data_IF_810539108767
#
_entry.id   IF_810539108767
#
_cell.length_a   1.000
_cell.length_b   1.000
_cell.length_c   1.000
_cell.angle_alpha   90.00
_cell.angle_beta   90.00
_cell.angle_gamma   90.00
#
_symmetry.space_group_name_H-M   'P 1'
#
loop_
_entity.id
_entity.type
_entity.pdbx_description
1 polymer ?
#
# COMPACT_ATOMS: atom_id res chain seq x y z
N UNK A 1 -8.90 -42.54 67.08
CA UNK A 1 -9.23 -42.25 66.05
C UNK A 1 -8.55 -40.34 65.91
N UNK A 2 -7.79 -40.08 66.43
CA UNK A 2 -6.25 -40.30 65.44
C UNK A 2 -5.90 -38.67 65.26
N UNK A 3 -5.51 -37.96 65.81
CA UNK A 3 -4.53 -36.64 66.09
C UNK A 3 -4.08 -36.65 64.40
N UNK A 4 -3.54 -35.83 63.74
CA UNK A 4 -2.32 -35.38 63.18
C UNK A 4 -2.26 -33.94 62.62
N UNK A 5 -2.44 -33.57 63.75
CA UNK A 5 -1.37 -31.57 63.13
C UNK A 5 0.01 -31.99 63.46
N UNK A 6 0.73 -31.77 62.59
CA UNK A 6 2.44 -31.69 62.34
C UNK A 6 2.58 -30.94 60.89
N UNK A 7 2.76 -29.38 61.40
CA UNK A 7 4.70 -29.26 60.62
C UNK A 7 4.84 -29.55 59.64
N UNK A 8 5.43 -28.56 58.58
CA UNK A 8 6.26 -28.78 57.46
C UNK A 8 6.71 -27.00 57.65
N UNK A 9 8.57 -26.90 58.42
CA UNK A 9 9.30 -26.09 57.77
C UNK A 9 9.64 -26.13 56.38
N UNK A 10 9.97 -25.05 56.20
CA UNK A 10 10.44 -24.92 54.68
C UNK A 10 11.92 -25.18 54.84
N UNK A 11 12.64 -25.94 53.89
CA UNK A 11 14.01 -26.53 53.84
C UNK A 11 14.55 -25.74 52.44
N UNK A 12 16.09 -24.72 53.10
CA UNK A 12 16.89 -24.07 52.45
C UNK A 12 18.02 -24.52 51.49
N UNK A 13 17.77 -24.38 50.55
CA UNK A 13 19.00 -24.71 49.74
C UNK A 13 19.16 -23.92 48.77
N UNK A 14 20.38 -22.86 49.17
CA UNK A 14 20.81 -21.99 48.11
C UNK A 14 22.03 -22.09 47.08
N UNK A 15 21.86 -22.06 45.97
CA UNK A 15 22.40 -22.29 44.71
C UNK A 15 22.70 -20.97 44.38
N UNK A 16 23.45 -20.18 44.07
CA UNK A 16 24.19 -18.59 43.69
C UNK A 16 23.97 -18.78 42.07
N UNK A 17 23.23 -17.60 41.11
CA UNK A 17 23.04 -17.98 39.92
C UNK A 17 22.58 -16.27 39.94
N UNK A 18 23.80 -15.69 38.81
CA UNK A 18 23.82 -14.55 38.21
C UNK A 18 22.91 -13.75 37.91
N UNK A 19 22.36 -12.75 37.62
CA UNK A 19 21.71 -11.34 37.20
C UNK A 19 22.60 -11.44 36.01
N UNK A 20 22.18 -12.10 34.94
CA UNK A 20 22.82 -11.43 34.04
C UNK A 20 21.32 -10.91 32.67
N UNK A 21 21.73 -9.42 32.96
CA UNK A 21 21.21 -8.68 32.02
C UNK A 21 20.69 -8.87 30.81
N UNK A 22 19.44 -9.19 30.56
CA UNK A 22 19.07 -8.94 29.11
C UNK A 22 19.63 -7.59 28.40
N UNK A 23 21.04 -8.31 27.61
CA UNK A 23 20.96 -7.26 26.94
C UNK A 23 20.67 -7.59 25.58
N UNK A 24 19.45 -6.87 25.15
CA UNK A 24 19.38 -6.67 23.77
C UNK A 24 20.10 -5.80 22.93
N UNK A 25 20.73 -6.58 22.29
CA UNK A 25 22.10 -6.73 21.37
C UNK A 25 21.28 -5.55 20.34
N UNK A 26 20.53 -4.38 20.14
CA UNK A 26 20.87 -3.27 19.08
C UNK A 26 21.58 -4.33 18.33
N UNK A 27 21.08 -4.99 17.24
CA UNK A 27 22.19 -5.07 15.75
C UNK A 27 22.20 -3.72 15.83
N UNK A 28 23.01 -2.92 15.74
CA UNK A 28 23.40 -1.69 15.11
C UNK A 28 24.95 -2.40 14.20
N UNK A 29 24.14 -3.46 13.36
CA UNK A 29 24.96 -3.55 12.09
C UNK A 29 25.52 -2.01 10.79
N UNK A 30 26.11 -1.46 11.54
CA UNK A 30 26.57 -0.58 10.38
C UNK A 30 27.16 -1.11 9.25
N UNK A 31 26.27 -1.04 7.80
CA UNK A 31 26.64 -1.63 6.83
C UNK A 31 28.02 -1.82 7.05
N UNK A 32 28.67 -3.07 6.59
CA UNK A 32 30.45 -2.88 6.05
C UNK A 32 30.50 -2.24 4.91
N UNK A 33 31.72 -1.58 4.34
CA UNK A 33 32.22 -1.14 3.49
C UNK A 33 31.71 -1.74 2.09
N UNK A 34 32.20 -3.09 2.22
CA UNK A 34 31.67 -4.22 1.36
C UNK A 34 30.10 -4.27 0.59
N UNK A 35 29.21 -4.40 1.66
CA UNK A 35 27.75 -4.18 1.67
C UNK A 35 27.00 -3.05 0.93
N UNK A 36 28.17 -1.96 1.33
CA UNK A 36 27.70 -0.57 0.78
C UNK A 36 28.13 -0.59 -0.44
N UNK A 37 29.32 -1.08 -1.42
CA UNK A 37 29.71 -1.17 -2.11
C UNK A 37 28.99 -2.33 -3.23
N UNK A 38 28.04 -3.32 -2.77
CA UNK A 38 26.80 -4.00 -3.69
C UNK A 38 25.86 -3.14 -4.10
N UNK A 39 25.34 -2.53 -3.16
CA UNK A 39 24.19 -1.39 -3.10
C UNK A 39 24.40 -0.36 -4.02
N UNK A 40 25.40 0.24 -3.92
CA UNK A 40 25.84 0.81 -5.00
C UNK A 40 25.75 0.64 -6.38
N UNK A 41 26.46 -0.48 -6.59
CA UNK A 41 26.55 -1.16 -7.83
C UNK A 41 25.42 -1.61 -8.42
N UNK A 42 24.60 -2.39 -7.26
CA UNK A 42 22.59 -2.56 -7.57
C UNK A 42 22.38 -1.35 -8.09
N UNK A 43 22.79 -0.07 -7.43
CA UNK A 43 21.48 0.82 -7.64
C UNK A 43 21.74 1.54 -9.02
N UNK A 44 23.14 1.45 -9.59
CA UNK A 44 23.91 1.62 -10.87
C UNK A 44 23.39 0.75 -11.85
N UNK A 45 22.97 -0.40 -11.49
CA UNK A 45 22.55 -1.24 -12.51
C UNK A 45 20.88 -1.28 -12.68
N UNK A 46 19.95 -0.90 -11.54
CA UNK A 46 18.72 -1.10 -11.47
C UNK A 46 18.26 0.53 -11.07
N UNK A 47 18.20 1.77 -11.70
CA UNK A 47 18.04 2.66 -11.50
C UNK A 47 16.92 2.63 -10.61
N UNK A 48 15.89 2.21 -11.06
CA UNK A 48 14.62 2.09 -10.62
C UNK A 48 13.54 1.48 -8.76
N UNK A 49 14.65 0.98 -8.26
CA UNK A 49 15.30 0.83 -7.14
C UNK A 49 15.31 1.81 -6.32
N UNK A 50 15.98 2.92 -6.44
CA UNK A 50 16.05 4.38 -5.98
C UNK A 50 14.37 4.93 -5.92
N UNK A 51 14.19 5.01 -7.21
CA UNK A 51 12.62 5.54 -7.52
C UNK A 51 11.96 4.99 -6.22
N UNK A 52 11.85 3.27 -6.10
CA UNK A 52 10.75 2.81 -4.90
C UNK A 52 11.09 3.52 -3.65
N UNK A 53 12.24 3.68 -3.25
CA UNK A 53 12.67 3.97 -2.16
C UNK A 53 12.30 5.48 -2.12
N UNK A 54 12.57 6.13 -2.85
CA UNK A 54 12.03 7.55 -3.15
C UNK A 54 10.51 7.62 -2.43
N UNK A 55 9.84 6.79 -3.28
CA UNK A 55 8.28 6.52 -3.18
C UNK A 55 7.96 6.40 -1.86
N UNK A 56 8.37 4.86 -1.39
CA UNK A 56 8.32 4.41 0.04
C UNK A 56 8.39 5.99 1.26
N UNK A 57 9.42 6.10 1.64
CA UNK A 57 9.70 7.46 2.23
C UNK A 57 8.78 8.59 1.96
N UNK A 58 7.78 8.57 0.46
CA UNK A 58 6.48 9.65 0.39
C UNK A 58 5.08 9.05 0.73
N UNK A 59 5.09 7.93 0.76
CA UNK A 59 3.79 7.19 0.66
C UNK A 59 2.62 7.43 2.11
N UNK A 60 3.88 7.62 3.09
CA UNK A 60 3.49 7.56 4.78
C UNK A 60 3.20 9.04 4.85
N UNK A 61 3.19 10.46 3.38
CA UNK A 61 2.94 11.30 3.79
C UNK A 61 1.43 11.79 3.06
N UNK A 62 1.28 11.26 2.39
CA UNK A 62 0.05 11.17 1.61
C UNK A 62 -1.26 11.72 2.75
N UNK A 63 -1.95 12.31 1.89
CA UNK A 63 -3.39 12.92 2.92
C UNK A 63 -4.58 11.41 1.80
N UNK A 64 -4.08 10.47 2.76
CA UNK A 64 -5.16 9.71 1.79
C UNK A 64 -6.56 9.87 2.36
N UNK A 65 -7.28 9.48 1.44
CA UNK A 65 -9.14 9.91 1.61
C UNK A 65 -9.83 11.28 2.14
N UNK A 66 -8.55 12.39 2.48
CA UNK A 66 -8.93 13.43 2.57
C UNK A 66 -9.76 14.29 1.96
N UNK A 67 -10.24 13.91 0.64
CA UNK A 67 -10.70 14.68 0.05
C UNK A 67 -12.38 14.23 -0.60
N UNK A 68 -12.73 13.03 -0.22
CA UNK A 68 -13.77 12.13 -0.48
C UNK A 68 -15.13 12.84 -0.86
N UNK A 69 -15.85 12.82 -1.51
CA UNK A 69 -16.99 13.37 -1.80
C UNK A 69 -16.94 14.69 -2.56
N UNK A 70 -16.07 15.46 -2.26
CA UNK A 70 -15.34 16.85 -2.93
C UNK A 70 -15.98 16.53 -4.58
N UNK A 71 -16.55 18.37 -4.85
CA UNK A 71 -16.46 18.57 -6.77
C UNK A 71 -15.41 18.05 -6.95
N UNK A 72 -15.32 17.21 -8.25
CA UNK A 72 -13.71 16.98 -8.80
C UNK A 72 -13.07 18.45 -9.70
N UNK A 73 -12.08 18.94 -8.85
CA UNK A 73 -11.26 20.11 -9.71
C UNK A 73 -10.99 19.70 -11.12
N UNK A 74 -10.65 20.96 -11.93
CA UNK A 74 -10.19 20.30 -13.42
C UNK A 74 -8.92 19.71 -13.51
N UNK A 75 -8.33 20.07 -12.61
CA UNK A 75 -6.85 19.77 -12.45
C UNK A 75 -7.12 17.90 -12.11
N UNK A 76 -7.80 17.38 -11.37
CA UNK A 76 -8.40 16.43 -10.93
C UNK A 76 -8.92 15.87 -12.42
N UNK A 77 -9.66 15.94 -12.91
CA UNK A 77 -10.66 15.65 -13.91
C UNK A 77 -9.37 15.79 -15.46
N UNK A 78 -8.45 16.29 -15.61
CA UNK A 78 -7.29 16.50 -16.88
C UNK A 78 -6.48 15.16 -15.95
N UNK A 79 -6.28 14.95 -14.50
CA UNK A 79 -5.30 13.62 -14.75
C UNK A 79 -6.11 12.33 -14.52
N UNK A 80 -7.44 12.46 -14.44
CA UNK A 80 -8.36 10.95 -14.48
C UNK A 80 -8.50 11.13 -16.31
N UNK A 81 -8.71 11.74 -16.79
CA UNK A 81 -8.26 11.54 -18.27
C UNK A 81 -7.23 10.69 -18.63
N UNK A 82 -6.07 11.72 -18.27
CA UNK A 82 -5.14 10.96 -18.86
C UNK A 82 -4.91 9.42 -18.01
N UNK A 83 -5.36 9.65 -16.94
CA UNK A 83 -4.92 8.18 -16.82
C UNK A 83 -6.09 7.13 -17.90
N UNK A 84 -7.38 7.11 -18.10
CA UNK A 84 -8.38 6.48 -18.66
C UNK A 84 -7.73 6.51 -20.35
N UNK A 85 -6.93 7.74 -20.63
CA UNK A 85 -6.56 7.59 -21.79
C UNK A 85 -5.03 6.26 -22.14
N UNK A 86 -4.76 6.54 -20.93
CA UNK A 86 -3.06 5.93 -21.01
C UNK A 86 -3.99 3.95 -20.94
N UNK A 87 -4.63 4.40 -20.64
CA UNK A 87 -5.32 2.72 -19.87
C UNK A 87 -6.24 2.07 -21.45
N UNK A 88 -6.25 3.07 -21.97
CA UNK A 88 -6.66 2.65 -23.10
C UNK A 88 -8.50 3.15 -23.73
N UNK A 89 -8.93 3.73 -22.59
CA UNK A 89 -10.41 4.73 -22.66
C UNK A 89 -10.65 5.91 -22.61
N UNK A 90 -9.88 6.30 -23.72
CA UNK A 90 -9.84 8.30 -24.31
C UNK A 90 -11.52 8.23 -23.73
N UNK A 91 -12.92 7.88 -24.67
CA UNK A 91 -13.87 8.02 -24.36
C UNK A 91 -14.81 8.35 -23.17
N UNK A 92 -13.95 7.72 -22.23
CA UNK A 92 -15.03 7.05 -20.93
C UNK A 92 -14.73 8.29 -19.99
N UNK A 93 -15.72 8.87 -19.31
CA UNK A 93 -15.44 10.22 -18.45
C UNK A 93 -15.38 10.09 -16.61
N UNK A 94 -15.02 10.83 -16.11
CA UNK A 94 -15.23 10.49 -14.57
C UNK A 94 -16.47 10.74 -14.21
N UNK A 95 -16.95 10.36 -13.10
CA UNK A 95 -17.98 10.34 -12.46
C UNK A 95 -17.93 10.17 -11.16
N UNK A 96 -18.43 11.83 -10.30
CA UNK A 96 -18.34 11.70 -8.46
C UNK A 96 -19.22 10.84 -8.19
N UNK A 97 -18.41 10.00 -7.27
CA UNK A 97 -19.47 9.57 -6.03
C UNK A 97 -19.40 10.35 -4.71
N UNK A 98 -20.58 10.19 -3.91
CA UNK A 98 -20.43 11.09 -2.75
C UNK A 98 -20.94 10.65 -1.35
N UNK A 99 -20.74 8.85 -1.66
CA UNK A 99 -21.35 8.32 -0.56
C UNK A 99 -20.54 6.72 -0.74
N UNK A 100 -20.15 6.16 0.26
CA UNK A 100 -20.03 4.58 0.23
C UNK A 100 -20.54 3.90 0.34
N UNK A 101 -21.77 4.46 0.09
CA UNK A 101 -23.04 2.69 -0.69
C UNK A 101 -22.90 2.82 -2.05
N UNK A 102 -22.53 3.85 -2.92
CA UNK A 102 -22.14 4.74 -4.41
C UNK A 102 -20.78 4.07 -4.34
N UNK A 103 -19.70 3.75 -3.60
CA UNK A 103 -18.40 3.42 -3.76
C UNK A 103 -18.79 1.96 -3.78
N UNK A 104 -19.52 1.33 -3.08
CA UNK A 104 -19.64 0.08 -3.19
C UNK A 104 -20.32 -1.04 -4.27
N UNK A 105 -21.27 0.13 -4.78
CA UNK A 105 -21.98 -0.81 -5.51
C UNK A 105 -21.40 -0.69 -6.92
N UNK A 106 -20.84 0.88 -6.96
CA UNK A 106 -19.84 0.56 -8.35
C UNK A 106 -18.75 0.09 -8.56
N UNK A 107 -18.39 -0.71 -7.13
CA UNK A 107 -16.88 -1.63 -6.93
C UNK A 107 -18.21 -3.27 -7.27
N UNK A 108 -19.05 -3.46 -7.00
CA UNK A 108 -19.64 -4.67 -6.98
C UNK A 108 -20.41 -4.68 -8.82
N UNK A 109 -20.36 -3.75 -9.47
CA UNK A 109 -20.69 -3.01 -10.91
C UNK A 109 -19.64 -4.28 -11.68
N UNK A 110 -18.49 -4.03 -11.11
CA UNK A 110 -16.86 -4.35 -11.82
C UNK A 110 -17.38 -5.58 -12.48
N UNK A 111 -18.17 -6.68 -11.30
CA UNK A 111 -18.15 -7.77 -11.60
C UNK A 111 -18.70 -8.17 -12.95
N UNK A 112 -19.61 -6.83 -13.09
CA UNK A 112 -20.11 -7.22 -14.73
C UNK A 112 -19.83 -6.74 -15.49
N UNK A 113 -18.88 -5.62 -15.89
CA UNK A 113 -18.36 -5.26 -16.53
C UNK A 113 -16.46 -4.45 -16.05
N UNK A 114 -16.01 -5.94 -16.58
CA UNK A 114 -14.45 -6.11 -16.49
C UNK A 114 -13.54 -5.43 -16.71
N UNK A 115 -13.69 -4.61 -18.16
CA UNK A 115 -12.80 -4.15 -19.40
C UNK A 115 -11.82 -3.04 -18.93
N UNK A 116 -12.25 -2.62 -17.83
CA UNK A 116 -10.93 -1.22 -17.40
C UNK A 116 -10.33 -2.50 -16.25
N UNK A 117 -11.05 -3.22 -15.30
CA UNK A 117 -9.99 -4.21 -14.91
C UNK A 117 -9.45 -5.04 -15.47
N UNK A 118 -9.48 -5.62 -16.54
CA UNK A 118 -8.23 -6.96 -17.36
C UNK A 118 -7.55 -5.96 -17.98
N UNK A 119 -7.85 -4.67 -18.31
CA UNK A 119 -6.67 -4.00 -19.16
C UNK A 119 -5.31 -3.54 -17.88
N UNK A 120 -6.22 -3.53 -16.50
CA UNK A 120 -5.15 -3.10 -15.47
C UNK A 120 -4.36 -4.33 -15.14
N UNK A 121 -5.10 -5.56 -15.36
CA UNK A 121 -4.25 -6.73 -15.06
C UNK A 121 -3.35 -7.24 -15.66
N UNK A 122 -3.64 -6.76 -17.10
CA UNK A 122 -2.87 -6.78 -18.46
C UNK A 122 -1.32 -6.23 -17.65
N UNK A 123 -1.76 -4.84 -17.60
CA UNK A 123 -0.59 -4.06 -17.35
C UNK A 123 0.46 -4.56 -16.02
N UNK A 124 -0.52 -5.26 -14.68
CA UNK A 124 -0.14 -5.51 -13.79
C UNK A 124 1.21 -6.98 -13.91
N UNK A 125 0.46 -8.09 -15.01
CA UNK A 125 1.33 -8.57 -15.62
C UNK A 125 2.34 -8.65 -16.06
N UNK A 126 2.13 -7.69 -17.11
CA UNK A 126 3.41 -7.41 -17.87
C UNK A 126 4.64 -6.73 -17.13
N UNK A 127 4.11 -5.95 -15.67
CA UNK A 127 5.06 -4.82 -15.23
C UNK A 127 5.75 -6.17 -14.17
N UNK A 128 4.99 -6.89 -13.57
CA UNK A 128 5.81 -7.99 -12.70
C UNK A 128 6.66 -8.65 -13.47
N UNK A 129 6.15 -9.58 -14.64
CA UNK A 129 7.52 -9.92 -15.76
C UNK A 129 8.40 -9.21 -15.63
N UNK A 130 8.28 -8.05 -15.81
CA UNK A 130 9.74 -6.98 -16.45
C UNK A 130 10.17 -7.24 -15.36
N UNK A 131 9.63 -6.75 -14.14
CA UNK A 131 9.97 -6.57 -12.38
C UNK A 131 11.29 -7.68 -12.09
N UNK A 132 10.53 -8.74 -12.78
CA UNK A 132 11.51 -10.29 -12.36
C UNK A 132 12.48 -10.30 -13.40
N UNK A 133 12.57 -9.94 -14.13
CA UNK A 133 14.00 -9.39 -15.27
C UNK A 133 14.84 -8.75 -14.99
N UNK A 134 14.78 -7.66 -13.82
CA UNK A 134 15.87 -6.62 -12.98
C UNK A 134 16.24 -7.55 -11.76
N UNK A 135 15.06 -7.58 -11.21
CA UNK A 135 15.43 -8.40 -9.51
C UNK A 135 15.13 -9.66 -8.83
N UNK A 136 15.39 -10.87 -8.13
CA UNK A 136 15.19 -11.31 -7.95
C UNK A 136 13.46 -11.10 -7.44
N UNK A 137 12.97 -11.95 -6.96
CA UNK A 137 11.36 -12.48 -6.43
C UNK A 137 11.71 -12.14 -5.17
N UNK A 138 12.86 -12.74 -4.46
CA UNK A 138 12.72 -12.40 -3.65
C UNK A 138 13.42 -10.80 -2.50
N UNK A 139 14.29 -9.95 -3.49
CA UNK A 139 14.22 -8.60 -3.86
C UNK A 139 13.15 -7.97 -4.01
N UNK A 140 12.53 -8.53 -5.17
CA UNK A 140 11.05 -7.86 -5.33
C UNK A 140 9.93 -7.74 -4.11
N UNK A 141 9.75 -8.70 -3.50
CA UNK A 141 9.17 -9.16 -2.48
C UNK A 141 9.27 -8.20 -0.90
N UNK A 142 10.53 -7.98 -0.87
CA UNK A 142 11.32 -7.29 0.37
C UNK A 142 11.26 -5.86 -0.09
N UNK A 143 11.30 -5.04 -1.19
CA UNK A 143 11.29 -3.96 -1.86
C UNK A 143 9.85 -3.60 -1.41
N UNK A 144 8.70 -4.53 -1.77
CA UNK A 144 7.18 -4.50 -2.09
C UNK A 144 6.97 -4.39 -0.49
N UNK A 145 7.13 -5.35 0.18
CA UNK A 145 6.62 -5.25 1.65
C UNK A 145 7.46 -4.05 2.31
N UNK A 146 8.46 -3.46 1.91
CA UNK A 146 8.67 -2.21 2.36
C UNK A 146 8.13 -0.66 2.14
N UNK A 147 7.45 -0.90 0.83
CA UNK A 147 6.81 0.02 0.50
C UNK A 147 5.35 0.12 1.43
N UNK A 148 4.72 -0.81 1.44
CA UNK A 148 3.24 -1.47 1.90
C UNK A 148 3.58 -0.90 3.69
N UNK A 149 4.67 -1.14 4.31
CA UNK A 149 4.86 -1.03 5.64
C UNK A 149 5.20 0.18 5.82
N UNK A 150 5.53 1.63 4.99
CA UNK A 150 5.30 2.72 5.12
C UNK A 150 4.40 3.32 5.08
N UNK A 151 3.24 2.46 3.95
CA UNK A 151 2.13 3.38 3.63
C UNK A 151 0.89 3.13 4.88
N UNK A 152 0.65 1.70 5.02
CA UNK A 152 0.03 1.09 5.92
C UNK A 152 -0.85 2.32 7.28
N UNK A 153 -0.20 2.45 7.93
CA UNK A 153 -0.30 3.69 8.76
C UNK A 153 -1.40 4.79 8.38
N UNK A 154 -0.39 5.35 7.26
CA UNK A 154 -1.00 6.69 6.98
C UNK A 154 -2.38 6.45 6.15
N UNK A 155 -2.46 4.88 5.44
CA UNK A 155 -3.61 4.29 5.10
C UNK A 155 -4.78 3.77 5.59
N UNK A 156 -4.82 3.62 6.80
CA UNK A 156 -5.51 3.15 7.92
C UNK A 156 -6.06 4.31 8.35
N UNK A 157 -5.51 5.38 9.16
CA UNK A 157 -5.52 6.35 9.93
C UNK A 157 -6.60 6.99 8.50
N UNK A 158 -5.90 7.56 7.25
CA UNK A 158 -6.97 8.12 6.34
C UNK A 158 -8.39 7.73 6.06
N UNK A 159 -8.16 6.30 5.91
CA UNK A 159 -9.64 5.43 5.83
C UNK A 159 -10.32 5.82 7.01
N UNK A 160 -9.76 5.62 8.59
CA UNK A 160 -10.57 5.56 9.16
C UNK A 160 -11.26 6.79 9.86
N UNK A 161 -10.42 8.04 9.31
CA UNK A 161 -10.54 9.50 8.95
C UNK A 161 -12.28 9.55 8.42
N UNK A 162 -11.49 9.09 7.69
CA UNK A 162 -12.88 9.40 6.71
C UNK A 162 -14.09 8.96 6.65
N UNK A 163 -14.16 7.58 7.33
CA UNK A 163 -15.25 6.93 7.36
C UNK A 163 -16.10 7.84 8.71
N UNK A 164 -15.27 7.84 9.80
CA UNK A 164 -16.01 8.82 11.06
C UNK A 164 -16.37 10.17 9.97
N UNK A 165 -16.17 10.61 9.34
CA UNK A 165 -16.64 12.35 8.95
C UNK A 165 -17.97 11.70 8.20
N UNK A 166 -17.88 10.63 7.89
CA UNK A 166 -19.20 10.31 6.60
C UNK A 166 -20.34 8.96 7.60
N UNK A 167 -20.13 8.98 9.17
CA UNK A 167 -20.68 8.19 9.07
C UNK A 167 -21.17 6.89 8.95
N UNK A 168 -20.19 6.12 8.04
CA UNK A 168 -19.89 4.70 7.84
C UNK A 168 -19.04 3.81 8.71
N UNK A 169 -20.14 3.11 9.16
CA UNK A 169 -19.71 2.06 10.20
C UNK A 169 -19.55 0.23 9.40
N UNK A 170 -19.70 0.22 7.80
CA UNK A 170 -19.16 -0.53 7.01
C UNK A 170 -18.09 -1.29 7.64
N UNK A 171 -17.47 -2.23 7.97
CA UNK A 171 -16.21 -2.60 8.31
C UNK A 171 -15.86 -3.00 6.76
N UNK A 172 -16.81 -3.65 5.79
CA UNK A 172 -16.05 -4.15 4.60
C UNK A 172 -16.14 -2.85 3.43
N UNK A 173 -16.12 -2.02 3.61
CA UNK A 173 -16.40 -0.89 2.98
C UNK A 173 -14.42 -0.02 2.92
N UNK A 174 -14.51 -0.03 4.70
CA UNK A 174 -13.42 0.21 5.08
C UNK A 174 -11.97 -0.90 4.38
N UNK A 175 -12.02 -2.09 4.62
CA UNK A 175 -11.22 -3.00 3.93
C UNK A 175 -10.96 -2.60 2.84
N UNK A 176 -12.15 -2.65 2.22
CA UNK A 176 -12.22 -2.41 0.86
C UNK A 176 -11.13 -1.29 0.05
N UNK A 177 -11.59 0.01 0.43
CA UNK A 177 -10.73 1.03 -0.05
C UNK A 177 -9.48 1.15 1.45
N UNK A 178 -8.68 0.34 2.47
CA UNK A 178 -7.81 0.16 2.53
C UNK A 178 -6.83 -0.84 1.68
N UNK A 179 -7.72 -1.91 0.82
CA UNK A 179 -7.18 -3.05 0.18
C UNK A 179 -6.63 -2.49 -1.08
N UNK A 180 -7.39 -0.93 -1.36
CA UNK A 180 -7.81 -0.36 -3.33
C UNK A 180 -5.94 0.56 -2.54
N UNK A 181 -6.03 0.95 -1.89
CA UNK A 181 -4.76 1.69 -1.46
C UNK A 181 -3.37 1.50 -1.40
N UNK A 182 -3.30 0.36 -0.72
CA UNK A 182 -2.40 -0.78 -0.74
C UNK A 182 -2.28 -1.58 -1.76
N UNK A 183 -3.09 -1.91 -2.58
CA UNK A 183 -2.53 -2.48 -4.27
C UNK A 183 -2.19 -1.00 -4.96
N UNK A 184 -2.72 -0.08 -4.96
CA UNK A 184 -2.32 0.97 -6.00
C UNK A 184 -0.70 1.36 -5.30
N UNK A 185 0.01 1.18 -3.94
CA UNK A 185 0.97 1.72 -4.03
C UNK A 185 1.74 0.22 -4.38
N UNK A 186 2.13 -0.72 -4.06
CA UNK A 186 2.47 -2.06 -5.04
C UNK A 186 2.25 -1.72 -6.59
N UNK A 187 1.55 -1.24 -6.87
CA UNK A 187 1.17 -0.76 -8.68
C UNK A 187 2.19 -0.05 -8.63
N UNK A 188 2.04 0.69 -8.24
CA UNK A 188 3.23 2.49 -8.34
C UNK A 188 4.67 1.95 -8.23
N UNK A 189 4.98 1.49 -7.11
CA UNK A 189 6.35 0.39 -7.18
C UNK A 189 6.80 -0.43 -7.94
N UNK A 190 5.77 -0.81 -8.15
CA UNK A 190 5.97 -1.96 -9.97
C UNK A 190 6.68 -0.91 -10.94
N UNK A 191 5.54 -0.09 -11.44
CA UNK A 191 5.60 0.94 -12.58
C UNK A 191 7.58 1.71 -12.06
N UNK A 192 7.50 2.43 -11.33
CA UNK A 192 9.02 2.84 -10.58
C UNK A 192 10.07 2.23 -10.98
N UNK A 193 10.09 0.64 -10.71
CA UNK A 193 10.92 -0.16 -10.80
C UNK A 193 11.71 -0.54 -12.31
N UNK A 194 10.82 -1.16 -12.81
CA UNK A 194 10.80 -0.65 -14.27
C UNK A 194 11.00 0.40 -15.57
N UNK A 195 11.05 1.40 -14.73
CA UNK A 195 11.16 2.45 -14.82
C UNK A 195 10.31 3.18 -16.16
N UNK A 196 9.12 2.94 -15.57
CA UNK A 196 8.13 3.55 -16.39
C UNK A 196 8.07 4.70 -16.65
N UNK A 197 7.25 5.62 -17.77
CA UNK A 197 6.96 6.70 -18.12
C UNK A 197 6.20 7.52 -17.14
N UNK A 198 6.36 9.10 -16.42
CA UNK A 198 5.16 9.78 -15.51
C UNK A 198 3.92 9.50 -15.45
N UNK A 199 3.80 8.91 -16.94
CA UNK A 199 2.35 9.46 -17.66
C UNK A 199 1.68 7.47 -17.67
N UNK A 200 2.30 6.18 -17.16
CA UNK A 200 2.23 4.86 -17.16
C UNK A 200 0.60 5.11 -15.87
N UNK A 201 -0.61 4.09 -16.32
CA UNK A 201 -1.80 4.42 -15.60
C UNK A 201 -1.53 4.04 -14.23
N UNK A 202 -0.53 3.61 -13.81
CA UNK A 202 -0.57 3.06 -12.30
C UNK A 202 0.29 4.44 -11.52
N UNK A 203 0.86 4.77 -11.82
CA UNK A 203 1.40 6.37 -11.80
C UNK A 203 0.49 7.75 -11.62
N UNK A 204 -0.01 7.48 -12.61
CA UNK A 204 -1.22 8.50 -12.61
C UNK A 204 -2.49 7.84 -11.61
N UNK A 205 -3.44 6.73 -11.63
CA UNK A 205 -3.81 6.13 -10.61
C UNK A 205 -3.26 6.65 -8.84
N UNK A 206 -1.83 6.30 -8.92
CA UNK A 206 -1.84 7.03 -7.60
C UNK A 206 -1.79 8.09 -7.41
N UNK A 207 -1.37 9.46 -8.49
CA UNK A 207 -1.70 10.62 -7.82
C UNK A 207 -2.89 10.99 -7.37
N UNK A 208 -4.38 10.08 -8.24
CA UNK A 208 -5.53 10.24 -7.64
C UNK A 208 -5.99 10.10 -6.03
N UNK A 209 -5.03 9.11 -5.73
CA UNK A 209 -4.92 8.41 -4.46
C UNK A 209 -4.48 10.05 -3.67
N UNK A 210 -3.40 10.31 -4.37
CA UNK A 210 -2.37 11.42 -3.32
C UNK A 210 -3.25 12.62 -3.58
N UNK A 211 -3.81 12.85 -4.25
CA UNK A 211 -4.54 14.12 -4.55
C UNK A 211 -5.89 13.89 -3.41
N UNK A 212 -5.98 12.67 -2.29
CA UNK A 212 -6.89 12.49 -1.65
C UNK A 212 -8.48 11.30 -1.84
N UNK A 213 -8.29 11.13 -3.55
CA UNK A 213 -9.55 10.60 -3.67
C UNK A 213 -9.15 9.18 -3.76
N UNK A 214 -10.22 8.59 -3.67
CA UNK A 214 -10.38 6.52 -4.00
C UNK A 214 -10.79 6.60 -5.60
N UNK A 215 -10.04 6.48 -6.00
CA UNK A 215 -10.39 5.85 -7.84
C UNK A 215 -11.11 4.42 -7.73
N UNK A 216 -12.57 4.15 -7.30
CA UNK A 216 -13.29 2.83 -7.08
C UNK A 216 -12.89 2.23 -8.18
N UNK A 217 -13.40 2.67 -9.77
CA UNK A 217 -12.82 1.79 -11.20
C UNK A 217 -13.67 2.26 -12.12
N UNK A 218 -13.24 2.04 -13.02
CA UNK A 218 -13.99 1.94 -14.84
C UNK A 218 -15.00 1.38 -14.69
N UNK A 219 -16.20 1.46 -14.95
CA UNK A 219 -17.20 0.87 -15.26
C UNK A 219 -18.57 0.87 -16.41
N UNK A 220 -18.14 0.50 -17.51
CA UNK A 220 -18.90 0.89 -18.60
C UNK A 220 -18.03 2.05 -19.12
N UNK A 221 -18.39 3.40 -19.35
CA UNK A 221 -17.63 4.37 -19.74
C UNK A 221 -18.22 5.17 -18.78
N UNK A 222 -18.11 4.83 -17.87
CA UNK A 222 -17.89 5.82 -16.11
C UNK A 222 -17.11 5.15 -15.31
N UNK A 223 -15.74 6.40 -15.16
CA UNK A 223 -14.88 6.30 -14.40
C UNK A 223 -15.05 6.92 -12.89
N UNK A 224 -15.59 6.15 -11.98
CA UNK A 224 -16.07 6.41 -10.63
C UNK A 224 -15.07 6.89 -9.76
N UNK A 225 -15.13 7.90 -9.30
CA UNK A 225 -14.05 8.51 -8.15
C UNK A 225 -14.94 9.18 -7.14
N UNK A 226 -14.57 8.99 -6.03
CA UNK A 226 -14.86 9.00 -4.58
C UNK A 226 -14.13 10.30 -3.85
#
# INVERSE_FOLDING_TARGET
MSDNDSDHQPGNWAVSGSRQGFHLRRADTDPTDEDSDDLDALYEQVPGILLVQRFARSVGRVGWFSRLGEPIARQLDDLAHSYLAALGFPDARTALIDSWEDAAAAAESLDWDAAGWEAEEQLRAALMHRALELVSEEDLGLLLAQVNAQAFEAIELGVHEAAALFDNDDPALVDLAIGSAAQICHLAALALLVAEEPDHPFVLKFRLFEAGRWPVGLVGNSFNIF
#
